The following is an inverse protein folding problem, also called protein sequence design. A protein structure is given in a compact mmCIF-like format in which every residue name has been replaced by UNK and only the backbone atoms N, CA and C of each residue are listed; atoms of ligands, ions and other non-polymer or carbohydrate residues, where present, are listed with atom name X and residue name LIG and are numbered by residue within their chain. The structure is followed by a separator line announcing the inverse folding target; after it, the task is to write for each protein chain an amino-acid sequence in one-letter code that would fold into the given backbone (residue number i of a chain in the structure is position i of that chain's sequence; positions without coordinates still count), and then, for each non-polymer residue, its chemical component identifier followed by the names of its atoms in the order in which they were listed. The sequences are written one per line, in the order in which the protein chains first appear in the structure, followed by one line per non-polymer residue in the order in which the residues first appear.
data_IF_555155722888
#
_entry.id   IF_555155722888
#
_cell.length_a   1.000
_cell.length_b   1.000
_cell.length_c   1.000
_cell.angle_alpha   90.00
_cell.angle_beta   90.00
_cell.angle_gamma   90.00
#
_symmetry.space_group_name_H-M   'P 1'
#
loop_
_entity.id
_entity.type
_entity.pdbx_description
1 polymer ?
#
# COMPACT_ATOMS: atom_id res chain seq x y z
N UNK A 1 22.98 26.51 -48.54
CA UNK A 1 23.14 26.97 -47.45
C UNK A 1 21.91 28.02 -47.12
N UNK A 2 21.17 27.80 -45.93
CA UNK A 2 20.51 28.34 -45.77
C UNK A 2 20.84 29.25 -44.06
N UNK A 3 20.81 30.71 -44.90
CA UNK A 3 21.27 31.77 -43.53
C UNK A 3 19.72 31.34 -42.51
N UNK A 4 20.32 31.58 -41.19
CA UNK A 4 19.35 31.70 -40.76
C UNK A 4 19.54 32.98 -39.77
N UNK A 5 18.83 33.97 -39.77
CA UNK A 5 18.48 35.05 -39.26
C UNK A 5 18.46 34.94 -37.95
N UNK A 6 19.28 36.23 -37.08
CA UNK A 6 19.01 36.03 -35.52
C UNK A 6 17.49 36.48 -35.10
N UNK A 7 16.56 36.96 -35.58
CA UNK A 7 15.21 37.33 -35.06
C UNK A 7 14.48 36.24 -35.11
N UNK A 8 15.23 34.87 -36.46
CA UNK A 8 14.37 33.44 -35.74
C UNK A 8 14.78 32.64 -34.90
N UNK A 9 15.91 33.25 -34.34
CA UNK A 9 16.11 32.58 -33.19
C UNK A 9 16.03 32.96 -31.80
N UNK A 10 15.74 34.16 -31.90
CA UNK A 10 14.98 35.15 -30.89
C UNK A 10 13.84 34.65 -30.47
N UNK A 11 13.07 34.45 -31.71
CA UNK A 11 11.48 34.01 -31.85
C UNK A 11 11.40 32.77 -31.14
N UNK A 12 12.20 31.82 -31.69
CA UNK A 12 12.27 30.31 -31.37
C UNK A 12 12.67 30.23 -29.61
N UNK A 13 13.35 30.81 -29.10
CA UNK A 13 13.94 30.65 -27.64
C UNK A 13 12.62 31.45 -26.76
N UNK A 14 11.96 32.33 -27.38
CA UNK A 14 10.79 33.21 -26.47
C UNK A 14 9.88 32.60 -26.62
N UNK A 15 9.00 31.48 -27.71
CA UNK A 15 8.24 31.18 -27.86
C UNK A 15 8.55 29.43 -26.77
N UNK A 16 9.57 28.93 -27.04
CA UNK A 16 10.06 27.76 -26.26
C UNK A 16 10.71 28.25 -24.93
N UNK A 17 10.13 28.34 -23.75
CA UNK A 17 10.90 28.59 -22.61
C UNK A 17 11.45 26.70 -22.56
N UNK A 18 12.40 26.94 -21.93
CA UNK A 18 12.74 25.77 -21.46
C UNK A 18 11.97 25.13 -20.34
N UNK A 19 12.23 23.45 -20.31
CA UNK A 19 10.73 22.93 -19.47
C UNK A 19 12.00 23.22 -18.24
N UNK A 20 11.28 23.66 -17.09
CA UNK A 20 11.64 24.02 -15.88
C UNK A 20 11.90 22.73 -15.13
N UNK A 21 13.50 22.40 -14.75
CA UNK A 21 13.48 21.17 -14.39
C UNK A 21 13.20 21.03 -12.97
N UNK A 22 12.10 20.22 -12.95
CA UNK A 22 10.69 20.08 -11.77
C UNK A 22 12.23 18.94 -10.37
N UNK A 23 11.70 20.28 -9.29
CA UNK A 23 13.13 19.41 -8.46
C UNK A 23 12.87 18.15 -7.93
N UNK A 24 14.18 17.05 -8.41
CA UNK A 24 14.18 15.67 -7.81
C UNK A 24 13.97 15.41 -6.86
N UNK A 25 12.98 16.19 -6.01
CA UNK A 25 13.02 15.57 -4.80
C UNK A 25 11.43 15.20 -4.80
N UNK A 26 10.87 13.61 -5.12
CA UNK A 26 9.76 13.27 -4.71
C UNK A 26 9.95 12.63 -3.30
N UNK A 27 9.26 12.97 -2.13
CA UNK A 27 9.92 12.33 -0.80
C UNK A 27 9.20 10.65 -1.25
N UNK A 28 10.39 9.83 -0.90
CA UNK A 28 10.22 8.82 -1.01
C UNK A 28 9.66 8.27 0.32
N UNK A 29 7.81 8.08 0.19
CA UNK A 29 7.34 8.08 1.25
C UNK A 29 7.67 6.58 1.71
N UNK A 30 7.90 6.34 2.44
CA UNK A 30 8.32 5.01 3.55
C UNK A 30 7.01 4.53 3.76
N UNK A 31 5.81 4.35 3.39
CA UNK A 31 4.63 3.75 3.29
C UNK A 31 5.17 2.18 4.01
N UNK A 32 5.41 2.29 5.46
CA UNK A 32 5.35 0.84 6.10
C UNK A 32 3.86 0.40 5.86
N UNK A 33 3.74 -0.73 5.17
CA UNK A 33 3.31 -1.29 4.65
C UNK A 33 2.70 -2.42 5.96
N UNK A 34 1.67 -1.51 7.13
CA UNK A 34 1.22 -1.86 8.13
C UNK A 34 0.39 -3.19 7.38
N UNK A 35 0.95 -4.52 7.75
CA UNK A 35 0.36 -5.36 7.76
C UNK A 35 -0.82 -5.66 8.39
N UNK A 36 -2.17 -5.07 7.95
CA UNK A 36 -2.78 -4.86 8.55
C UNK A 36 -3.93 -6.61 9.24
N UNK A 37 -2.60 -7.35 10.19
CA UNK A 37 -3.37 -8.64 10.20
C UNK A 37 -4.92 -8.51 10.42
N UNK A 38 -5.93 -9.60 9.80
CA UNK A 38 -6.99 -9.58 10.21
C UNK A 38 -7.62 -10.90 10.67
N UNK A 39 -8.66 -10.58 11.78
CA UNK A 39 -9.14 -11.89 12.22
C UNK A 39 -9.76 -13.01 10.80
N UNK A 40 -9.17 -14.24 11.68
CA UNK A 40 -9.66 -15.09 10.52
C UNK A 40 -11.05 -15.64 10.45
N UNK A 41 -11.80 -15.66 11.31
CA UNK A 41 -13.47 -15.60 11.44
C UNK A 41 -14.21 -14.47 10.55
N UNK A 42 -14.45 -13.46 11.22
CA UNK A 42 -14.80 -12.21 10.45
C UNK A 42 -14.29 -10.83 9.83
N UNK A 43 -12.86 -11.05 9.42
CA UNK A 43 -12.15 -10.69 8.63
C UNK A 43 -12.04 -8.77 8.86
N UNK A 44 -12.39 -8.70 10.53
CA UNK A 44 -12.07 -7.32 11.00
C UNK A 44 -10.33 -7.01 11.34
N UNK A 45 -10.20 -5.51 11.52
CA UNK A 45 -8.67 -5.81 11.40
C UNK A 45 -8.27 -6.08 13.21
N UNK A 46 -7.60 -6.62 13.13
CA UNK A 46 -6.87 -7.56 15.04
C UNK A 46 -6.59 -6.18 15.77
N UNK A 47 -7.33 -6.17 16.56
CA UNK A 47 -6.41 -5.26 18.07
C UNK A 47 -4.98 -5.76 18.47
N UNK A 48 -4.37 -4.96 18.84
CA UNK A 48 -2.88 -4.75 19.65
C UNK A 48 -2.59 -6.37 20.59
N UNK A 49 -4.10 -6.67 21.31
CA UNK A 49 -3.91 -7.61 22.03
C UNK A 49 -4.91 -8.71 21.38
N UNK A 50 -4.79 -9.67 20.37
CA UNK A 50 -5.65 -10.62 19.92
C UNK A 50 -5.40 -12.06 20.50
N UNK A 51 -6.05 -13.01 19.91
CA UNK A 51 -6.36 -14.31 20.46
C UNK A 51 -5.85 -15.27 19.37
N UNK A 52 -5.01 -16.27 19.59
CA UNK A 52 -4.26 -17.56 19.16
C UNK A 52 -4.79 -18.62 18.90
N UNK A 53 -5.17 -19.68 18.30
CA UNK A 53 -5.75 -20.72 17.91
C UNK A 53 -4.16 -21.71 17.74
N UNK A 54 -3.84 -22.41 17.69
CA UNK A 54 -3.13 -23.29 17.02
C UNK A 54 -3.67 -24.93 17.05
N UNK A 55 -3.77 -25.08 15.69
CA UNK A 55 -4.23 -26.53 15.31
C UNK A 55 -2.91 -26.86 14.43
N UNK A 56 -2.73 -28.21 15.16
CA UNK A 56 -1.19 -28.85 14.03
C UNK A 56 -1.89 -29.65 13.08
N UNK A 57 -3.10 -29.98 13.06
CA UNK A 57 -3.67 -30.63 11.63
C UNK A 57 -3.86 -30.07 10.71
N UNK A 58 -3.72 -27.97 10.47
CA UNK A 58 -4.58 -27.47 9.83
C UNK A 58 -2.56 -26.77 9.22
N UNK A 59 -3.00 -26.19 7.90
CA UNK A 59 -2.23 -25.31 7.35
C UNK A 59 -2.70 -24.45 6.67
N UNK A 60 -2.51 -22.47 7.31
CA UNK A 60 -1.91 -22.44 8.40
C UNK A 60 -2.01 -23.18 10.08
N UNK A 61 -1.12 -23.49 10.36
CA UNK A 61 -0.79 -24.01 12.02
C UNK A 61 -1.71 -22.91 13.33
N UNK A 62 -1.53 -21.86 12.90
CA UNK A 62 -1.45 -20.92 13.71
C UNK A 62 -2.97 -19.70 13.02
N UNK A 63 -4.13 -19.85 13.76
CA UNK A 63 -4.81 -18.86 13.37
C UNK A 63 -5.60 -17.73 14.26
N UNK A 64 -5.44 -16.41 13.85
CA UNK A 64 -5.75 -15.47 14.70
C UNK A 64 -6.74 -14.94 14.94
N UNK A 65 -7.68 -14.44 16.01
CA UNK A 65 -8.97 -14.06 16.05
C UNK A 65 -9.39 -12.31 16.81
N UNK A 66 -9.73 -11.85 16.71
CA UNK A 66 -9.88 -10.54 17.28
C UNK A 66 -10.72 -10.72 19.04
N UNK A 67 -11.78 -11.87 18.80
CA UNK A 67 -12.45 -12.41 19.89
C UNK A 67 -12.35 -13.43 20.62
N UNK A 68 -12.43 -13.75 21.65
CA UNK A 68 -13.06 -15.23 22.23
C UNK A 68 -13.56 -15.97 21.49
N UNK A 69 -14.75 -15.14 21.21
CA UNK A 69 -16.08 -15.72 20.32
C UNK A 69 -16.01 -15.79 19.06
N UNK A 70 -15.21 -15.49 18.37
CA UNK A 70 -14.92 -15.38 17.02
C UNK A 70 -13.64 -16.78 17.07
N UNK A 71 -12.96 -16.79 17.94
CA UNK A 71 -12.30 -18.23 17.88
C UNK A 71 -13.36 -19.44 18.29
N UNK A 72 -13.97 -19.23 19.26
CA UNK A 72 -15.01 -20.10 19.76
C UNK A 72 -16.10 -20.84 18.14
N UNK A 73 -16.54 -20.17 17.80
CA UNK A 73 -17.08 -19.80 16.59
C UNK A 73 -16.64 -20.63 15.37
N UNK A 74 -15.33 -20.19 15.49
CA UNK A 74 -14.97 -20.88 14.11
C UNK A 74 -14.28 -22.39 14.97
N UNK A 75 -14.10 -22.79 16.14
CA UNK A 75 -14.18 -24.27 16.63
C UNK A 75 -14.92 -25.40 16.59
N UNK A 76 -16.22 -24.61 16.97
CA UNK A 76 -17.11 -25.07 16.75
C UNK A 76 -18.16 -25.36 15.59
N UNK A 77 -17.89 -24.23 14.79
CA UNK A 77 -18.32 -24.78 13.04
C UNK A 77 -20.23 -24.10 13.26
N UNK A 78 -19.67 -22.55 14.02
CA UNK A 78 -20.90 -22.01 13.80
C UNK A 78 -20.77 -21.07 12.52
N UNK A 79 -20.84 -21.35 11.77
CA UNK A 79 -21.38 -20.38 10.60
C UNK A 79 -22.47 -20.00 10.36
N UNK A 80 -22.63 -18.40 10.95
CA UNK A 80 -23.95 -17.73 10.42
C UNK A 80 -23.64 -17.00 9.16
#
# INVERSE_FOLDING_TARGET
MISMSDDFLEFYINTHPAPQAMPDRMPKIDVKRLDIKRCEFCNKPLPKKFKVHVNICQEPTKHRFCSRECKESWCYGFMN
#
